data_IF_741694306424
#
_entry.id   IF_741694306424
#
_cell.length_a   1.000
_cell.length_b   1.000
_cell.length_c   1.000
_cell.angle_alpha   90.00
_cell.angle_beta   90.00
_cell.angle_gamma   90.00
#
_symmetry.space_group_name_H-M   'P 1'
#
loop_
_entity.id
_entity.type
_entity.pdbx_description
1 polymer ?
#
# COMPACT_ATOMS: atom_id res chain seq x y z
N UNK A 1 2.80 5.35 -43.22
CA UNK A 1 2.22 5.77 -41.75
C UNK A 1 0.61 5.31 -41.84
N UNK A 2 -0.27 5.32 -42.95
CA UNK A 2 -1.27 5.16 -43.09
C UNK A 2 -1.83 3.58 -43.23
N UNK A 3 -1.05 2.47 -43.99
CA UNK A 3 -1.32 1.71 -44.28
C UNK A 3 -0.50 0.61 -43.20
N UNK A 4 0.59 1.16 -42.03
CA UNK A 4 0.56 0.50 -41.10
C UNK A 4 -0.29 0.17 -39.89
N UNK A 5 -1.00 1.27 -40.02
CA UNK A 5 -2.02 1.65 -38.78
C UNK A 5 -3.25 0.80 -38.88
N UNK A 6 -3.69 0.89 -40.74
CA UNK A 6 -4.61 -0.38 -40.76
C UNK A 6 -4.24 -1.23 -40.41
N UNK A 7 -3.42 -1.78 -41.27
CA UNK A 7 -2.96 -3.46 -40.79
C UNK A 7 -2.98 -3.40 -39.26
N UNK A 8 -2.49 -2.81 -38.85
CA UNK A 8 -2.08 -3.28 -37.37
C UNK A 8 -3.19 -3.00 -36.51
N UNK A 9 -4.56 -2.42 -36.97
CA UNK A 9 -5.94 -2.78 -36.24
C UNK A 9 -6.71 -3.86 -36.67
N UNK A 10 -6.47 -4.48 -37.69
CA UNK A 10 -6.94 -5.81 -37.91
C UNK A 10 -5.99 -7.08 -37.12
N UNK A 11 -5.23 -6.52 -36.38
CA UNK A 11 -4.84 -7.97 -35.57
C UNK A 11 -5.95 -7.64 -34.10
N UNK A 12 -5.42 -9.22 -33.88
CA UNK A 12 -6.02 -9.10 -32.18
C UNK A 12 -5.34 -8.17 -31.22
N UNK A 13 -6.13 -7.63 -30.30
CA UNK A 13 -5.47 -6.79 -29.27
C UNK A 13 -4.71 -6.53 -28.64
N UNK A 14 -4.10 -7.92 -28.22
CA UNK A 14 -2.38 -8.30 -27.84
C UNK A 14 -1.51 -8.40 -28.80
N UNK A 15 -1.59 -8.50 -29.79
CA UNK A 15 -0.57 -8.49 -31.38
C UNK A 15 -0.43 -7.81 -31.59
N UNK A 16 -1.59 -6.63 -31.56
CA UNK A 16 -1.51 -4.94 -31.70
C UNK A 16 -0.55 -4.41 -30.64
N UNK A 17 -0.75 -4.57 -29.70
CA UNK A 17 0.26 -3.54 -28.36
C UNK A 17 1.50 -4.48 -28.71
N UNK A 18 1.87 -5.88 -28.82
CA UNK A 18 3.78 -6.44 -29.15
C UNK A 18 4.28 -5.74 -30.35
N UNK A 19 3.10 -5.39 -31.70
CA UNK A 19 3.67 -4.75 -32.97
C UNK A 19 4.17 -3.64 -32.33
N UNK A 20 3.48 -2.55 -31.91
CA UNK A 20 3.65 -1.30 -31.57
C UNK A 20 4.33 -1.12 -30.73
N UNK A 21 5.04 -2.27 -29.34
CA UNK A 21 6.38 -2.45 -28.54
C UNK A 21 7.31 -2.03 -29.47
N UNK A 22 7.50 -3.22 -30.16
CA UNK A 22 8.45 -3.57 -31.29
C UNK A 22 8.61 -2.50 -32.17
N UNK A 23 7.78 -1.72 -32.71
CA UNK A 23 7.93 -0.41 -33.54
C UNK A 23 8.15 0.85 -32.72
N UNK A 24 7.79 0.73 -31.25
CA UNK A 24 8.79 1.64 -30.18
C UNK A 24 10.08 1.71 -29.78
N UNK A 25 10.09 0.43 -29.84
CA UNK A 25 11.94 -0.11 -29.63
C UNK A 25 12.77 -0.08 -30.94
N UNK A 26 12.52 -0.22 -31.86
CA UNK A 26 12.99 0.48 -33.34
C UNK A 26 13.31 1.69 -32.96
N UNK A 27 11.89 2.72 -32.93
CA UNK A 27 12.21 3.99 -32.61
C UNK A 27 12.80 4.72 -31.77
N UNK A 28 13.99 3.74 -30.97
CA UNK A 28 14.13 3.94 -29.67
C UNK A 28 13.45 4.48 -28.25
N UNK A 29 12.61 3.92 -27.91
CA UNK A 29 12.35 3.61 -26.79
C UNK A 29 12.88 2.59 -26.45
N UNK A 30 13.67 2.59 -25.18
CA UNK A 30 14.67 1.50 -24.25
C UNK A 30 13.72 0.60 -23.41
N UNK A 31 12.20 1.44 -22.75
CA UNK A 31 11.29 1.22 -22.54
C UNK A 31 10.46 -0.51 -22.61
N UNK A 32 10.12 -0.06 -23.97
CA UNK A 32 9.43 -0.94 -25.51
C UNK A 32 10.32 -1.80 -25.05
N UNK A 33 11.89 -2.20 -25.46
CA UNK A 33 12.98 -2.99 -25.77
C UNK A 33 12.72 -4.21 -24.74
N UNK A 34 12.15 -4.05 -23.51
CA UNK A 34 12.17 -5.56 -22.60
C UNK A 34 10.92 -6.22 -22.73
N UNK A 35 11.11 -7.58 -23.21
CA UNK A 35 10.77 -8.83 -23.59
C UNK A 35 9.44 -8.63 -22.67
N UNK A 36 9.26 -8.65 -21.18
CA UNK A 36 8.37 -8.32 -20.35
C UNK A 36 7.70 -7.48 -20.09
N UNK A 37 7.56 -6.70 -20.61
CA UNK A 37 6.65 -5.25 -20.67
C UNK A 37 5.66 -5.22 -20.59
N UNK A 38 4.64 -6.38 -20.99
CA UNK A 38 3.68 -7.15 -21.76
C UNK A 38 2.82 -7.68 -20.50
N UNK A 39 3.33 -8.06 -19.75
CA UNK A 39 3.15 -9.13 -18.17
C UNK A 39 3.00 -8.05 -17.30
N UNK A 40 3.83 -6.90 -17.36
CA UNK A 40 3.63 -5.46 -16.58
C UNK A 40 1.99 -4.82 -17.11
N UNK A 41 1.25 -5.38 -16.18
CA UNK A 41 -0.73 -4.70 -16.56
C UNK A 41 -0.42 -3.18 -16.66
N UNK A 42 0.55 -2.48 -15.92
CA UNK A 42 0.52 -1.17 -15.89
C UNK A 42 0.99 -0.48 -17.39
N UNK A 43 2.22 -1.05 -17.53
CA UNK A 43 2.82 -0.44 -18.67
C UNK A 43 2.25 -0.96 -19.82
N UNK A 44 1.76 -2.19 -20.18
CA UNK A 44 0.72 -2.49 -21.06
C UNK A 44 -0.43 -1.22 -20.93
N UNK A 45 -1.00 -1.20 -19.75
CA UNK A 45 -2.31 -0.50 -20.13
C UNK A 45 -1.92 1.27 -20.33
N UNK A 46 -0.98 1.54 -19.79
CA UNK A 46 -0.11 3.08 -20.82
C UNK A 46 0.08 3.32 -21.74
N UNK A 47 0.85 1.95 -22.26
CA UNK A 47 1.01 2.10 -23.76
C UNK A 47 -0.53 2.02 -24.75
N UNK A 48 -1.42 0.66 -24.23
CA UNK A 48 -2.96 1.01 -24.64
C UNK A 48 -3.57 1.65 -24.56
N UNK A 49 -3.54 3.12 -24.00
CA UNK A 49 -4.36 4.04 -23.81
C UNK A 49 -3.68 5.06 -24.65
N UNK A 50 -2.37 5.09 -24.56
CA UNK A 50 -1.87 6.39 -25.84
C UNK A 50 -1.33 5.73 -27.01
N UNK A 51 -1.93 4.34 -27.47
CA UNK A 51 -2.32 3.99 -29.29
C UNK A 51 -3.43 3.97 -29.51
N UNK A 52 -4.19 3.80 -28.46
CA UNK A 52 -5.54 4.44 -28.62
C UNK A 52 -6.42 5.14 -27.57
N UNK A 53 -6.59 6.88 -28.21
CA UNK A 53 -7.06 7.68 -27.18
C UNK A 53 -8.48 7.74 -26.75
N UNK A 54 -9.14 6.98 -27.82
CA UNK A 54 -10.41 6.40 -28.06
C UNK A 54 -11.04 5.43 -27.11
N UNK A 55 -10.00 4.85 -26.45
CA UNK A 55 -10.04 3.63 -25.75
C UNK A 55 -10.92 3.67 -24.02
N UNK A 56 -11.93 4.39 -24.35
CA UNK A 56 -12.93 4.59 -23.23
C UNK A 56 -13.48 3.50 -21.95
N UNK A 57 -13.24 3.32 -20.96
CA UNK A 57 -14.21 2.22 -20.09
C UNK A 57 -15.52 1.96 -20.75
N UNK A 58 -15.69 0.63 -20.82
CA UNK A 58 -17.01 0.34 -21.09
C UNK A 58 -17.93 0.49 -19.99
N UNK A 59 -19.12 0.90 -19.63
CA UNK A 59 -20.37 0.68 -18.43
C UNK A 59 -19.87 -0.58 -17.87
N UNK A 60 -19.43 -2.01 -18.22
CA UNK A 60 -19.19 -2.99 -17.39
C UNK A 60 -17.87 -2.93 -16.32
N UNK A 61 -16.87 -2.07 -17.14
CA UNK A 61 -15.36 -2.22 -16.64
C UNK A 61 -15.61 -1.19 -15.56
N UNK A 62 -16.33 -0.18 -15.56
CA UNK A 62 -16.99 1.06 -14.79
C UNK A 62 -17.24 0.34 -13.42
N UNK A 63 -18.41 -0.48 -13.60
CA UNK A 63 -19.22 -1.13 -12.45
C UNK A 63 -18.45 -1.77 -11.34
N UNK A 64 -17.67 -2.92 -12.70
CA UNK A 64 -16.77 -3.64 -11.85
C UNK A 64 -15.00 -3.29 -10.79
N UNK A 65 -14.78 -2.51 -11.23
CA UNK A 65 -13.88 -1.70 -11.11
C UNK A 65 -14.74 -0.63 -9.49
N UNK A 66 -15.80 -0.28 -9.46
CA UNK A 66 -16.67 0.75 -8.53
C UNK A 66 -16.60 -1.09 -7.47
N UNK A 67 -17.37 -1.86 -7.90
CA UNK A 67 -17.50 -3.26 -6.81
C UNK A 67 -16.05 -3.79 -5.95
N UNK A 68 -15.52 -3.61 -7.26
CA UNK A 68 -14.05 -4.09 -6.27
C UNK A 68 -13.37 -2.58 -5.57
N UNK A 69 -13.61 -1.67 -5.56
CA UNK A 69 -13.29 -0.34 -4.51
C UNK A 69 -14.17 -0.44 -3.94
N UNK A 70 -15.36 -0.64 -3.43
CA UNK A 70 -16.32 -0.90 -2.68
C UNK A 70 -15.73 -1.93 -1.37
N UNK A 71 -15.59 -3.14 -1.96
CA UNK A 71 -15.12 -4.47 -1.48
C UNK A 71 -13.96 -3.57 -0.84
N UNK A 72 -13.05 -3.47 -1.62
CA UNK A 72 -11.62 -2.85 -1.27
C UNK A 72 -11.78 -2.41 0.53
N UNK A 73 -12.94 -1.13 0.26
CA UNK A 73 -12.96 0.05 0.99
C UNK A 73 -13.74 -0.55 2.48
N UNK A 74 -14.45 -1.45 2.32
CA UNK A 74 -15.40 -2.19 3.65
C UNK A 74 -15.04 -3.24 4.02
N UNK A 75 -14.02 -3.51 3.49
CA UNK A 75 -12.77 -4.57 4.15
C UNK A 75 -12.47 -4.71 5.67
N UNK A 76 -13.06 -5.77 6.32
CA UNK A 76 -12.65 -5.34 8.02
C UNK A 76 -11.21 -5.58 8.06
N UNK A 77 -10.60 -4.43 8.46
CA UNK A 77 -9.38 -4.26 8.46
C UNK A 77 -8.37 -4.80 10.02
N UNK A 78 -7.09 -5.20 10.00
CA UNK A 78 -6.47 -6.08 10.83
C UNK A 78 -6.09 -4.72 12.29
N UNK A 79 -6.53 -4.91 12.98
CA UNK A 79 -6.43 -4.37 14.25
C UNK A 79 -5.43 -4.78 15.16
N UNK A 80 -4.52 -4.39 15.76
CA UNK A 80 -3.93 -5.08 17.08
C UNK A 80 -5.10 -4.92 18.52
N UNK A 81 -5.30 -6.11 18.59
CA UNK A 81 -6.43 -6.13 19.98
C UNK A 81 -5.64 -6.82 20.98
N UNK A 82 -4.34 -7.05 21.22
CA UNK A 82 -3.75 -7.15 22.43
C UNK A 82 -1.88 -6.98 22.12
N UNK A 83 -1.18 -6.89 23.38
CA UNK A 83 -0.14 -7.10 23.58
C UNK A 83 0.55 -7.93 24.60
N UNK A 84 1.21 -8.36 24.75
CA UNK A 84 2.06 -8.97 25.41
C UNK A 84 2.55 -8.23 26.63
N UNK A 85 1.81 -7.95 27.94
CA UNK A 85 2.69 -7.27 28.34
C UNK A 85 3.85 -7.96 29.31
N UNK A 86 4.76 -7.63 29.51
CA UNK A 86 5.85 -7.99 30.68
C UNK A 86 5.24 -8.54 32.09
N UNK A 87 4.82 -9.49 32.53
CA UNK A 87 4.39 -9.69 33.73
C UNK A 87 5.73 -8.96 35.08
N UNK A 88 4.89 -8.29 36.18
CA UNK A 88 5.25 -8.06 36.90
C UNK A 88 6.03 -9.09 37.94
N UNK A 89 7.50 -9.37 38.01
CA UNK A 89 7.76 -9.93 39.02
C UNK A 89 6.97 -10.47 40.46
N UNK A 90 6.83 -9.39 40.82
CA UNK A 90 6.26 -9.16 42.20
C UNK A 90 4.93 -10.04 42.12
N UNK A 91 5.47 -11.45 43.17
CA UNK A 91 3.79 -11.79 43.20
C UNK A 91 2.49 -11.30 44.08
N UNK A 92 1.87 -11.11 43.30
CA UNK A 92 0.38 -10.21 43.96
C UNK A 92 -0.35 -11.60 44.98
N UNK A 93 -1.03 -11.44 46.20
CA UNK A 93 -1.42 -12.09 46.60
C UNK A 93 -0.67 -13.52 47.29
N UNK A 94 -0.77 -13.47 48.25
CA UNK A 94 -0.28 -14.74 49.53
C UNK A 94 1.05 -15.14 49.69
N UNK A 95 2.36 -14.64 48.81
CA UNK A 95 3.62 -15.24 49.14
C UNK A 95 4.39 -14.09 49.71
N UNK A 96 4.53 -13.69 50.99
CA UNK A 96 5.50 -13.35 51.62
C UNK A 96 6.45 -13.87 51.69
N UNK A 97 7.22 -13.02 50.66
CA UNK A 97 8.85 -13.51 50.44
C UNK A 97 9.19 -12.66 49.97
N UNK A 98 9.68 -11.22 50.53
CA UNK A 98 10.03 -9.70 49.80
C UNK A 98 11.28 -10.23 49.06
N UNK A 99 10.88 -10.55 47.75
CA UNK A 99 12.45 -10.74 46.75
C UNK A 99 12.63 -8.87 46.90
N UNK A 100 14.07 -9.34 47.88
CA UNK A 100 14.38 -7.70 47.61
C UNK A 100 14.52 -7.04 46.27
N UNK A 101 13.96 -6.23 46.14
CA UNK A 101 13.73 -5.44 44.66
C UNK A 101 15.07 -4.61 44.62
N UNK A 102 16.21 -5.35 43.66
CA UNK A 102 17.60 -5.15 42.96
C UNK A 102 17.39 -3.67 42.44
N UNK A 103 17.95 -3.16 42.16
CA UNK A 103 17.78 -2.00 40.46
C UNK A 103 18.49 -2.52 39.47
N UNK A 104 19.17 -3.60 39.48
CA UNK A 104 19.49 -4.49 38.51
C UNK A 104 18.41 -5.14 38.06
N UNK A 105 17.21 -5.87 38.78
CA UNK A 105 16.05 -6.16 38.38
C UNK A 105 14.89 -5.23 37.67
N UNK A 106 15.09 -3.71 38.34
CA UNK A 106 14.13 -2.19 37.70
C UNK A 106 14.64 -2.00 36.31
N UNK A 107 15.85 -1.93 36.46
CA UNK A 107 16.59 -1.49 34.72
C UNK A 107 16.31 -3.04 33.83
N UNK A 108 16.50 -4.13 34.36
CA UNK A 108 15.87 -5.30 33.47
C UNK A 108 14.54 -4.97 33.04
N UNK A 109 13.46 -4.43 34.04
CA UNK A 109 11.87 -4.37 33.39
C UNK A 109 11.94 -3.56 32.86
N UNK A 110 12.79 -2.39 33.47
CA UNK A 110 12.88 -1.10 32.41
C UNK A 110 13.10 -1.19 30.76
N UNK A 111 13.84 -2.31 30.29
CA UNK A 111 14.47 -2.61 29.15
C UNK A 111 13.69 -3.34 28.81
N UNK A 112 12.80 -4.71 29.29
CA UNK A 112 11.35 -5.27 28.85
C UNK A 112 10.69 -4.23 28.56
N UNK A 113 9.99 -3.31 29.05
CA UNK A 113 9.14 -2.25 28.78
C UNK A 113 9.64 -1.60 27.57
N UNK A 114 10.75 -1.41 27.19
CA UNK A 114 11.04 -0.83 26.19
C UNK A 114 10.90 -1.32 24.85
N UNK A 115 11.71 -2.41 25.05
CA UNK A 115 11.37 -3.33 24.05
C UNK A 115 10.33 -3.66 23.34
N UNK A 116 9.15 -4.19 24.29
CA UNK A 116 7.87 -4.32 24.07
C UNK A 116 7.13 -3.00 23.52
N UNK A 117 7.61 -2.01 23.90
CA UNK A 117 6.48 -0.74 23.53
C UNK A 117 7.06 -0.31 22.31
N UNK A 118 8.92 -0.96 21.80
CA UNK A 118 9.61 -0.79 20.45
C UNK A 118 8.34 -1.45 19.36
N UNK A 119 9.09 -2.72 19.64
CA UNK A 119 7.90 -4.14 19.18
C UNK A 119 6.39 -3.98 18.62
N UNK A 120 5.45 -3.17 19.54
CA UNK A 120 4.27 -2.91 19.37
C UNK A 120 4.15 -1.69 18.57
N UNK A 121 5.35 -0.47 18.74
CA UNK A 121 4.95 0.01 17.58
C UNK A 121 5.43 -0.03 16.29
N UNK A 122 6.42 -1.07 16.32
CA UNK A 122 7.31 -1.69 14.81
C UNK A 122 5.69 -2.46 14.44
N UNK A 123 5.01 -3.27 14.74
CA UNK A 123 3.66 -4.00 14.65
C UNK A 123 2.65 -3.22 14.08
N UNK A 124 2.43 -2.04 14.24
CA UNK A 124 0.99 -0.74 14.50
C UNK A 124 1.63 -0.51 12.91
N UNK A 125 2.99 -0.01 13.06
CA UNK A 125 3.31 0.89 11.73
C UNK A 125 2.92 -0.29 10.43
N UNK A 126 3.84 -1.60 10.72
CA UNK A 126 3.57 -2.70 9.29
C UNK A 126 1.91 -2.53 9.65
N UNK A 127 1.49 -2.67 9.74
CA UNK A 127 -0.63 -2.84 10.13
C UNK A 127 -0.63 -1.78 9.54
N UNK A 128 -0.20 -0.32 9.88
CA UNK A 128 -1.20 0.75 8.77
C UNK A 128 -0.32 0.97 7.55
N UNK A 129 0.77 0.13 7.29
CA UNK A 129 1.29 0.16 5.70
C UNK A 129 0.51 -0.91 4.88
N UNK A 130 0.15 -1.94 5.87
CA UNK A 130 -0.39 -3.48 4.68
C UNK A 130 -1.97 -2.86 4.67
N UNK A 131 -2.23 -1.99 5.33
CA UNK A 131 -3.67 -1.22 5.17
C UNK A 131 -4.00 -0.67 4.22
N UNK A 132 -3.21 0.45 4.39
CA UNK A 132 -2.65 1.57 3.27
C UNK A 132 -2.35 0.67 1.89
N UNK A 133 -1.53 -0.55 1.68
CA UNK A 133 -1.27 -0.89 0.44
C UNK A 133 -2.36 -1.86 -0.37
N UNK A 134 -3.08 -1.96 1.06
CA UNK A 134 -4.86 -3.25 0.52
C UNK A 134 -5.03 -1.63 -0.20
N UNK A 135 -5.29 -0.97 0.18
CA UNK A 135 -5.91 0.14 -0.92
C UNK A 135 -5.50 0.84 -1.80
N UNK A 136 -4.30 0.81 -1.82
CA UNK A 136 -3.48 1.34 -2.33
C UNK A 136 -4.45 0.97 -4.49
N UNK A 137 -4.26 -0.19 -4.60
CA UNK A 137 -4.67 -1.10 -5.54
C UNK A 137 -6.38 -0.13 -6.00
N UNK A 138 -6.72 0.58 -5.15
CA UNK A 138 -8.24 1.37 -5.77
C UNK A 138 -7.88 2.86 -6.17
N UNK A 139 -6.63 3.26 -5.80
CA UNK A 139 -6.13 4.24 -6.13
C UNK A 139 -5.34 4.05 -7.92
N UNK A 140 -5.22 3.01 -8.38
CA UNK A 140 -4.82 2.98 -9.76
C UNK A 140 -5.73 3.33 -10.62
N UNK A 141 -5.95 4.34 -10.95
CA UNK A 141 -7.09 4.46 -12.06
C UNK A 141 -6.84 5.53 -13.12
N UNK A 142 -5.93 5.73 -13.81
CA UNK A 142 -5.80 6.08 -15.42
C UNK A 142 -7.02 6.12 -16.09
N UNK A 143 -8.07 6.08 -15.35
CA UNK A 143 -9.69 5.96 -16.28
C UNK A 143 -9.96 7.22 -15.65
N UNK A 144 -9.65 7.10 -14.07
CA UNK A 144 -10.82 8.52 -13.57
C UNK A 144 -10.02 9.55 -13.66
N UNK A 145 -10.71 10.73 -14.31
CA UNK A 145 -10.28 11.93 -14.64
C UNK A 145 -11.25 12.95 -13.75
N UNK A 146 -11.88 12.49 -13.00
CA UNK A 146 -12.96 13.48 -12.31
C UNK A 146 -11.92 13.85 -11.54
N UNK A 147 -12.71 15.15 -10.81
CA UNK A 147 -12.16 16.19 -9.92
C UNK A 147 -12.05 15.64 -8.51
N UNK A 148 -13.21 14.84 -8.40
CA UNK A 148 -13.25 13.95 -7.36
C UNK A 148 -12.20 13.05 -6.91
N UNK A 149 -12.37 12.30 -8.36
CA UNK A 149 -11.15 11.63 -8.05
C UNK A 149 -9.46 11.65 -8.08
N UNK A 150 -9.50 12.74 -8.61
CA UNK A 150 -8.23 13.12 -7.97
C UNK A 150 -8.11 13.99 -6.97
N UNK A 151 -8.93 14.43 -6.62
CA UNK A 151 -9.03 14.83 -4.73
C UNK A 151 -9.12 13.52 -4.11
N UNK A 152 -9.45 13.02 -3.86
CA UNK A 152 -9.28 11.56 -3.41
C UNK A 152 -8.19 10.56 -3.03
N UNK A 153 -7.31 11.16 -4.61
CA UNK A 153 -6.29 10.04 -4.63
C UNK A 153 -5.23 11.35 -4.25
N UNK A 154 -4.98 12.29 -4.13
CA UNK A 154 -4.75 13.21 -3.25
C UNK A 154 -4.52 13.41 -1.66
N UNK A 155 -5.99 13.08 -1.29
CA UNK A 155 -6.27 12.92 -0.08
C UNK A 155 -5.63 11.29 0.62
N UNK A 156 -5.75 10.25 -0.36
CA UNK A 156 -5.01 9.04 -0.17
C UNK A 156 -3.34 9.13 -0.08
N UNK A 157 -2.47 10.10 -0.65
CA UNK A 157 -1.37 9.75 -0.75
C UNK A 157 -0.81 10.94 0.45
N UNK A 158 -1.76 12.35 0.58
CA UNK A 158 -1.03 13.15 1.88
C UNK A 158 -1.63 12.27 3.33
N UNK A 159 -2.67 11.02 3.54
CA UNK A 159 -2.84 10.75 4.62
C UNK A 159 -2.39 9.14 5.16
N UNK A 160 -2.27 8.35 4.10
CA UNK A 160 -1.99 7.16 4.03
C UNK A 160 -0.39 6.67 3.99
N UNK A 161 -0.37 6.04 4.91
CA UNK A 161 1.76 5.84 5.15
C UNK A 161 2.31 5.02 4.15
N UNK A 162 2.96 5.60 3.26
CA UNK A 162 3.88 4.47 2.30
C UNK A 162 4.87 4.07 3.15
N UNK A 163 5.82 3.91 3.86
CA UNK A 163 7.12 3.51 4.21
C UNK A 163 6.73 3.88 5.92
N UNK A 164 7.47 3.12 6.81
CA UNK A 164 7.75 3.34 8.38
C UNK A 164 8.25 4.31 8.80
N UNK A 165 8.55 5.73 8.11
CA UNK A 165 8.89 6.59 8.75
C UNK A 165 7.46 7.76 8.43
N UNK A 166 6.38 7.44 7.44
CA UNK A 166 5.19 8.27 7.64
C UNK A 166 4.31 7.90 8.50
N UNK A 167 4.28 6.73 9.14
CA UNK A 167 3.76 6.28 11.04
C UNK A 167 4.62 7.41 12.01
N UNK A 168 3.87 8.79 12.20
CA UNK A 168 3.90 9.39 13.33
C UNK A 168 3.14 8.78 14.67
N UNK A 169 3.54 7.77 14.95
CA UNK A 169 2.94 6.65 16.31
C UNK A 169 3.81 6.74 17.31
N UNK A 170 3.53 7.92 17.92
CA UNK A 170 3.72 8.63 19.09
C UNK A 170 2.94 7.07 20.57
N UNK A 171 3.55 6.89 21.53
CA UNK A 171 3.18 6.57 22.23
C UNK A 171 2.14 7.40 23.22
N UNK A 172 0.59 7.37 23.74
CA UNK A 172 -0.15 8.38 23.91
C UNK A 172 0.28 9.37 25.66
N UNK A 173 0.49 8.13 26.09
CA UNK A 173 1.73 8.64 27.35
C UNK A 173 2.90 9.27 27.46
N UNK A 174 3.38 9.34 26.29
CA UNK A 174 4.38 10.13 26.54
C UNK A 174 4.54 11.93 25.98
N UNK A 175 3.32 12.34 25.45
CA UNK A 175 2.75 13.01 25.02
C UNK A 175 2.37 14.16 26.33
N UNK A 176 2.03 13.65 27.44
CA UNK A 176 1.72 14.36 28.57
C UNK A 176 2.87 15.02 29.44
N UNK A 177 3.86 14.59 29.19
CA UNK A 177 5.27 15.14 29.58
C UNK A 177 5.70 16.19 29.05
N UNK A 178 5.08 17.06 28.24
CA UNK A 178 5.84 18.17 27.39
C UNK A 178 5.17 19.60 27.24
N UNK A 179 4.21 19.90 28.50
CA UNK A 179 3.75 20.45 28.94
C UNK A 179 3.98 21.59 30.26
#
# INVERSE_FOLDING_TARGET
MTRLHSVIHKLPNWKQLRVVLKLMSIMGDPVASFPEIIELNKLRRWYEVRINENRHMTLKMKQNLMVQSINAWSAPRIKLTSVNVPQNPMPGEGKIGAMKITWNRVNEMKRKIKKTKSEYIDKLKRVAINNARTMYQTMYNDYYNSHLSRNFKQSYYDYFPAKEDDCLFEYVADRKNNK
#
